data_IF_225163710129
#
_entry.id   IF_225163710129
#
_cell.length_a   1.000
_cell.length_b   1.000
_cell.length_c   1.000
_cell.angle_alpha   90.00
_cell.angle_beta   90.00
_cell.angle_gamma   90.00
#
_symmetry.space_group_name_H-M   'P 1'
#
loop_
_entity.id
_entity.type
_entity.pdbx_description
1 polymer ?
#
# COMPACT_ATOMS: atom_id res chain seq x y z
N UNK A 1 -9.52 -2.87 19.82
CA UNK A 1 -8.44 -2.48 19.56
C UNK A 1 -8.54 -1.47 18.46
N UNK A 2 -8.09 -0.11 18.52
CA UNK A 2 -8.19 0.78 17.62
C UNK A 2 -7.06 1.94 17.60
N UNK A 3 -6.18 2.20 16.64
CA UNK A 3 -5.41 3.06 15.69
C UNK A 3 -5.70 4.51 17.23
N UNK A 4 -4.86 5.12 17.30
CA UNK A 4 -5.15 6.30 17.91
C UNK A 4 -5.24 7.55 17.18
N UNK A 5 -5.34 8.95 17.18
CA UNK A 5 -5.18 9.98 15.90
C UNK A 5 -5.14 9.95 14.94
N UNK A 6 -5.88 8.73 14.06
CA UNK A 6 -6.40 8.80 13.24
C UNK A 6 -7.02 10.49 12.02
N UNK A 7 -6.55 10.67 10.94
CA UNK A 7 -6.94 11.63 10.46
C UNK A 7 -7.54 11.50 9.14
N UNK A 8 -8.18 12.44 8.25
CA UNK A 8 -8.67 12.35 7.13
C UNK A 8 -7.80 12.37 6.88
N UNK A 9 -7.42 11.73 5.04
CA UNK A 9 -6.36 11.98 4.23
C UNK A 9 -6.47 11.65 2.65
N UNK A 10 -5.75 11.72 1.55
CA UNK A 10 -6.18 11.36 0.45
C UNK A 10 -5.68 9.66 0.40
N UNK A 11 -6.76 9.25 0.04
CA UNK A 11 -6.62 7.99 0.16
C UNK A 11 -6.17 6.82 -0.97
N UNK A 12 -5.03 6.00 -1.32
CA UNK A 12 -4.82 5.43 -2.53
C UNK A 12 -5.95 4.77 -3.04
N UNK A 13 -6.45 4.88 -3.92
CA UNK A 13 -7.41 3.83 -4.76
C UNK A 13 -7.53 2.25 -5.13
N UNK A 14 -8.01 1.61 -4.26
CA UNK A 14 -7.39 -0.10 -4.02
C UNK A 14 -8.35 -0.90 -5.28
N UNK A 15 -7.48 -1.53 -6.31
CA UNK A 15 -8.34 -2.40 -7.02
C UNK A 15 -9.07 -2.85 -6.51
N UNK A 16 -10.24 -3.30 -7.31
CA UNK A 16 -11.83 -4.54 -6.62
C UNK A 16 -11.45 -5.52 -6.13
N UNK A 17 -10.63 -6.14 -7.20
CA UNK A 17 -9.79 -7.67 -6.51
C UNK A 17 -9.12 -8.15 -5.70
N UNK A 18 -8.60 -6.95 -5.05
CA UNK A 18 -7.32 -6.82 -3.73
C UNK A 18 -8.42 -5.85 -2.78
N UNK A 19 -9.56 -5.03 -2.91
CA UNK A 19 -10.22 -4.58 -2.26
C UNK A 19 -10.39 -5.09 -0.93
N UNK A 20 -10.78 -6.12 -0.28
CA UNK A 20 -11.29 -6.52 1.12
C UNK A 20 -9.99 -7.00 1.57
N UNK A 21 -8.79 -6.91 0.78
CA UNK A 21 -7.41 -7.03 1.35
C UNK A 21 -6.03 -5.98 2.03
N UNK A 22 -7.19 -4.90 1.61
CA UNK A 22 -6.10 -3.97 2.14
C UNK A 22 -7.00 -2.91 2.73
N UNK A 23 -6.49 -2.24 3.87
CA UNK A 23 -7.06 -0.94 4.80
C UNK A 23 -5.73 -0.09 4.40
N UNK A 24 -6.47 0.92 4.82
CA UNK A 24 -5.37 2.27 4.70
C UNK A 24 -5.89 3.23 6.11
N UNK A 25 -5.20 3.10 6.91
CA UNK A 25 -5.39 4.64 8.18
C UNK A 25 -4.14 5.69 8.11
N UNK A 26 -4.23 6.27 8.57
CA UNK A 26 -3.15 7.41 8.40
C UNK A 26 -3.28 8.43 9.81
N UNK A 27 -1.97 8.71 10.85
CA UNK A 27 -1.78 10.05 11.49
C UNK A 27 -1.21 11.21 10.99
N UNK A 28 -0.39 10.91 9.25
CA UNK A 28 -0.15 11.69 8.81
C UNK A 28 -0.98 11.91 7.39
N UNK A 29 -1.44 12.59 7.08
CA UNK A 29 -1.81 13.08 5.82
C UNK A 29 -0.95 12.66 4.72
N UNK A 30 -1.14 11.60 3.64
CA UNK A 30 -0.59 11.54 2.36
C UNK A 30 -0.75 13.08 1.69
N UNK A 31 0.11 13.32 0.50
CA UNK A 31 -0.43 14.28 -0.61
C UNK A 31 -1.04 13.82 -1.97
N UNK A 32 -1.79 14.63 -2.76
CA UNK A 32 -2.29 14.39 -3.73
C UNK A 32 -1.64 12.97 -4.25
N UNK A 33 -0.39 13.95 -4.80
CA UNK A 33 0.72 12.80 -5.97
C UNK A 33 1.21 11.44 -5.21
N UNK A 34 1.03 11.87 -3.97
CA UNK A 34 1.64 10.28 -2.98
C UNK A 34 0.40 9.64 -3.36
N UNK A 35 -0.70 9.89 -2.96
CA UNK A 35 -2.17 8.92 -3.43
C UNK A 35 -2.24 8.29 -4.35
N UNK A 36 -2.00 9.18 -5.93
CA UNK A 36 -1.99 8.64 -7.06
C UNK A 36 -0.94 7.48 -7.64
N UNK A 37 0.36 7.66 -7.33
CA UNK A 37 1.48 7.12 -6.98
C UNK A 37 1.34 5.50 -6.41
N UNK A 38 1.25 5.76 -5.00
CA UNK A 38 0.24 4.35 -4.48
C UNK A 38 -0.49 3.77 -5.07
N UNK A 39 -1.66 4.33 -5.41
CA UNK A 39 -2.91 3.75 -6.06
C UNK A 39 -2.40 3.23 -7.88
N UNK A 40 -1.72 3.64 -8.13
CA UNK A 40 -0.86 3.02 -9.50
C UNK A 40 -0.01 1.91 -9.33
N UNK A 41 0.72 2.04 -8.56
CA UNK A 41 1.46 0.99 -7.81
C UNK A 41 0.78 -0.12 -7.34
N UNK A 42 -0.93 0.07 -6.72
CA UNK A 42 -1.58 -1.24 -5.88
C UNK A 42 -2.52 -1.59 -7.32
N UNK A 43 -2.49 -1.22 -8.64
CA UNK A 43 -3.08 -1.59 -9.99
C UNK A 43 -2.00 -2.42 -9.94
N UNK A 44 -0.73 -2.36 -10.92
CA UNK A 44 0.09 -2.83 -11.23
C UNK A 44 0.12 -4.34 -10.06
N UNK A 45 0.41 -4.25 -8.60
CA UNK A 45 0.48 -5.45 -7.58
C UNK A 45 -0.90 -6.46 -7.85
N UNK A 46 -2.22 -5.76 -8.54
CA UNK A 46 -3.18 -6.41 -8.79
C UNK A 46 -3.06 -6.90 -9.49
N UNK A 47 -2.88 -6.96 -10.65
CA UNK A 47 -2.93 -7.05 -12.05
C UNK A 47 -1.79 -8.25 -12.14
N UNK A 48 -0.42 -8.22 -11.32
CA UNK A 48 0.87 -9.44 -11.37
C UNK A 48 0.12 -10.90 -10.01
N UNK A 49 -0.58 -10.45 -8.85
CA UNK A 49 -1.33 -10.90 -8.55
C UNK A 49 -2.29 -12.13 -8.66
N UNK A 50 -3.35 -11.69 -9.89
CA UNK A 50 -3.95 -12.07 -10.92
C UNK A 50 -3.43 -13.45 -11.86
N UNK A 51 -2.18 -12.52 -12.35
CA UNK A 51 -1.24 -12.99 -13.51
C UNK A 51 -0.41 -14.19 -12.88
N UNK A 52 -0.47 -14.10 -11.46
CA UNK A 52 0.51 -15.25 -11.15
C UNK A 52 -0.50 -15.95 -9.78
N UNK A 53 -1.77 -16.18 -10.11
CA UNK A 53 -2.73 -17.02 -9.83
C UNK A 53 -2.98 -17.25 -8.44
N UNK A 54 -2.19 -15.93 -7.35
CA UNK A 54 -2.35 -16.01 -6.07
C UNK A 54 -3.45 -15.89 -5.36
N UNK A 55 -3.76 -17.04 -4.77
CA UNK A 55 -5.27 -17.03 -3.86
C UNK A 55 -5.10 -15.97 -2.83
N UNK A 56 -6.04 -15.11 -3.53
CA UNK A 56 -6.54 -13.75 -2.45
C UNK A 56 -7.19 -14.67 -1.04
N UNK A 57 -7.84 -15.52 -1.33
CA UNK A 57 -8.38 -16.22 -0.14
C UNK A 57 -7.99 -16.82 1.04
N UNK A 58 -6.56 -17.34 1.02
CA UNK A 58 -5.34 -17.74 1.83
C UNK A 58 -5.02 -16.59 2.61
N UNK A 59 -5.36 -15.58 2.11
CA UNK A 59 -3.99 -14.45 2.43
C UNK A 59 -5.37 -13.19 3.83
N UNK A 60 -4.60 -13.10 4.82
CA UNK A 60 -5.76 -11.86 5.83
C UNK A 60 -5.63 -10.28 5.16
N UNK A 61 -6.45 -9.83 5.74
CA UNK A 61 -5.97 -8.53 5.19
C UNK A 61 -5.42 -7.32 5.97
N UNK A 62 -4.33 -6.69 5.33
CA UNK A 62 -3.25 -5.85 5.51
C UNK A 62 -3.50 -4.35 6.17
N UNK A 63 -3.74 -4.06 7.24
CA UNK A 63 -3.61 -2.22 7.23
C UNK A 63 -2.33 -1.55 7.48
N UNK A 64 -2.40 -0.52 6.35
CA UNK A 64 -1.69 0.29 5.52
C UNK A 64 -1.31 1.59 6.30
N UNK A 65 -0.19 1.61 7.22
CA UNK A 65 -0.39 2.99 8.12
C UNK A 65 0.39 4.36 7.75
N UNK A 66 0.18 5.03 7.75
CA UNK A 66 1.06 6.12 6.86
C UNK A 66 0.99 6.81 8.48
N UNK A 67 2.00 7.42 9.03
CA UNK A 67 2.73 8.28 10.32
C UNK A 67 3.50 8.75 9.92
N UNK A 68 3.48 10.02 11.29
CA UNK A 68 4.85 11.31 10.59
C UNK A 68 6.02 10.49 10.74
N UNK A 69 6.60 9.43 11.88
CA UNK A 69 8.29 8.81 11.68
C UNK A 69 7.82 7.04 12.28
N UNK A 70 7.06 6.25 12.11
CA UNK A 70 6.74 5.13 12.14
C UNK A 70 6.46 4.74 13.22
N UNK A 71 6.18 5.50 14.62
CA UNK A 71 5.68 5.81 15.27
C UNK A 71 3.63 5.20 15.04
N UNK A 72 3.78 4.37 15.98
CA UNK A 72 1.84 3.84 15.85
C UNK A 72 1.88 4.05 17.66
N UNK A 73 0.09 4.22 17.96
CA UNK A 73 -0.30 4.36 19.50
C UNK A 73 -1.24 3.25 19.31
N UNK A 74 -1.62 2.54 19.88
CA UNK A 74 -3.19 1.56 19.52
C UNK A 74 -3.63 1.53 21.17
N UNK A 75 -4.21 1.79 20.99
CA UNK A 75 -5.61 1.68 22.26
C UNK A 75 -6.43 0.98 22.29
N UNK A 76 -6.65 0.30 23.35
CA UNK A 76 -7.51 -1.11 23.26
C UNK A 76 -7.05 -1.93 25.03
N UNK A 77 -8.39 -2.10 25.08
CA UNK A 77 -8.78 -3.43 26.22
C UNK A 77 -9.20 -4.60 25.32
N UNK A 78 -7.79 -5.35 25.86
CA UNK A 78 -7.46 -6.91 25.58
C UNK A 78 -8.24 -7.87 26.42
N UNK A 79 -9.67 -8.33 26.34
CA UNK A 79 -10.12 -9.26 27.17
C UNK A 79 -8.65 -10.16 27.50
N UNK A 80 -8.83 -10.71 29.09
CA UNK A 80 -7.90 -12.05 29.47
C UNK A 80 -8.24 -12.86 28.38
N UNK A 81 -7.28 -13.64 27.64
CA UNK A 81 -7.85 -14.55 26.32
C UNK A 81 -8.06 -14.76 25.41
N UNK A 82 -7.82 -13.77 25.08
CA UNK A 82 -8.25 -13.57 23.53
C UNK A 82 -6.40 -12.65 22.98
N UNK A 83 -6.28 -14.07 22.04
CA UNK A 83 -5.27 -13.14 20.84
C UNK A 83 -5.82 -12.64 19.74
N UNK A 84 -5.43 -11.06 19.73
CA UNK A 84 -5.57 -10.95 18.03
C UNK A 84 -4.72 -10.54 17.15
N UNK A 85 -4.65 -11.24 15.59
CA UNK A 85 -3.75 -11.29 15.18
C UNK A 85 -4.13 -9.78 14.51
N UNK A 86 -2.44 -9.01 13.74
CA UNK A 86 -3.11 -7.50 13.33
C UNK A 86 -2.02 -7.72 12.09
N UNK A 87 -2.26 -7.87 10.73
CA UNK A 87 -0.63 -7.64 9.76
C UNK A 87 -1.03 -5.99 9.16
N UNK A 88 0.42 -5.77 9.54
CA UNK A 88 0.10 -4.13 9.55
C UNK A 88 1.59 -3.84 8.82
N UNK A 89 1.27 -2.45 7.56
CA UNK A 89 2.40 -1.77 7.28
C UNK A 89 2.53 -0.74 7.29
N UNK A 90 3.99 -0.36 8.19
CA UNK A 90 3.70 1.31 8.86
C UNK A 90 5.08 2.06 8.04
N UNK A 91 4.53 3.25 7.64
CA UNK A 91 5.03 3.90 6.77
C UNK A 91 5.73 5.09 7.82
N UNK A 92 7.04 5.50 7.87
CA UNK A 92 7.19 6.73 7.76
C UNK A 92 7.31 7.85 6.86
N UNK A 93 6.21 9.18 7.03
CA UNK A 93 6.27 10.20 5.68
C UNK A 93 7.29 10.77 5.78
N UNK A 94 7.79 10.86 7.17
CA UNK A 94 8.94 12.02 7.01
C UNK A 94 10.06 11.24 6.41
N UNK A 95 10.71 10.11 6.68
CA UNK A 95 11.34 9.19 6.23
C UNK A 95 11.30 9.25 4.93
N UNK A 96 10.31 8.86 4.17
CA UNK A 96 9.70 8.47 2.94
C UNK A 96 10.13 10.26 1.85
N UNK A 97 9.85 11.13 2.50
CA UNK A 97 9.56 12.21 1.87
C UNK A 97 11.07 12.95 1.92
N UNK A 98 11.91 12.49 2.74
CA UNK A 98 13.17 12.47 2.88
C UNK A 98 14.03 11.84 1.81
N UNK A 99 13.52 10.99 1.15
CA UNK A 99 14.24 10.30 -0.20
C UNK A 99 13.87 11.27 -1.88
N UNK A 100 14.88 11.52 -2.04
CA UNK A 100 14.89 12.77 -3.19
C UNK A 100 14.49 11.97 -4.78
N UNK A 101 14.55 10.72 -4.42
CA UNK A 101 13.98 9.63 -5.58
C UNK A 101 12.52 9.25 -5.66
N UNK A 102 11.99 9.20 -6.46
CA UNK A 102 10.07 8.82 -6.84
C UNK A 102 10.22 7.58 -7.01
N UNK A 103 11.71 6.86 -7.19
CA UNK A 103 11.48 5.35 -7.85
C UNK A 103 11.65 4.71 -6.34
N UNK A 104 12.69 5.48 -5.40
CA UNK A 104 12.72 4.34 -4.17
C UNK A 104 12.02 4.77 -2.71
N UNK A 105 11.14 5.83 -3.02
CA UNK A 105 9.40 5.93 -2.99
C UNK A 105 9.00 5.09 -3.11
N UNK A 106 8.40 4.39 -4.22
CA UNK A 106 7.59 3.48 -4.65
C UNK A 106 8.14 1.90 -4.18
N UNK A 107 9.52 1.77 -4.27
CA UNK A 107 10.37 0.97 -3.87
C UNK A 107 9.98 0.54 -2.61
N UNK A 108 10.02 1.32 -1.56
CA UNK A 108 9.80 1.19 -0.12
C UNK A 108 8.11 0.68 -0.27
N UNK A 109 7.45 1.52 -0.84
CA UNK A 109 5.98 1.31 -0.74
C UNK A 109 6.05 -0.23 -0.71
N UNK A 110 6.33 -0.36 -2.26
CA UNK A 110 5.80 -1.82 -2.93
C UNK A 110 6.82 -3.00 -1.70
N UNK A 111 7.90 -2.94 -1.30
CA UNK A 111 8.38 -3.94 -0.59
C UNK A 111 7.42 -4.21 0.86
N UNK A 112 6.82 -3.88 1.90
CA UNK A 112 5.41 -3.95 2.34
C UNK A 112 4.58 -4.62 1.84
N UNK A 113 3.96 -4.22 1.00
CA UNK A 113 2.95 -5.41 0.01
C UNK A 113 3.47 -6.42 -0.80
N UNK A 114 4.56 -6.69 -1.04
CA UNK A 114 4.99 -7.81 -1.70
C UNK A 114 5.25 -9.07 -0.39
N UNK A 115 5.90 -8.25 0.93
CA UNK A 115 6.16 -9.25 2.05
C UNK A 115 4.96 -9.92 2.15
N UNK A 116 3.86 -9.32 2.35
CA UNK A 116 2.63 -9.70 2.69
C UNK A 116 2.08 -10.27 1.67
N UNK A 117 1.61 -10.14 0.44
CA UNK A 117 1.28 -10.79 -0.55
C UNK A 117 1.62 -12.37 -1.26
N UNK A 118 2.83 -12.01 -1.42
CA UNK A 118 3.51 -13.16 -1.57
C UNK A 118 4.48 -13.95 -0.81
N UNK A 119 4.22 -13.42 0.67
CA UNK A 119 4.77 -14.44 1.83
C UNK A 119 5.93 -14.86 1.53
N UNK A 120 6.79 -13.62 1.28
CA UNK A 120 8.41 -13.91 0.81
C UNK A 120 9.34 -13.39 2.24
N UNK A 121 9.86 -13.88 3.04
CA UNK A 121 10.44 -13.07 4.29
C UNK A 121 12.21 -12.81 3.80
N UNK A 122 12.54 -13.69 2.91
CA UNK A 122 13.88 -13.06 2.57
C UNK A 122 14.06 -11.71 1.61
N UNK A 123 14.85 -10.97 2.04
CA UNK A 123 15.20 -9.46 1.61
C UNK A 123 15.29 -9.99 0.40
N UNK A 124 16.16 -10.92 -0.50
CA UNK A 124 16.31 -11.17 -1.44
C UNK A 124 15.62 -10.91 -2.69
N UNK A 125 14.46 -11.71 -2.06
CA UNK A 125 13.78 -12.34 -2.86
C UNK A 125 12.48 -11.00 -3.13
N UNK A 126 12.04 -10.43 -2.00
CA UNK A 126 11.46 -9.36 -2.16
C UNK A 126 12.63 -8.01 -2.92
N UNK A 127 13.30 -8.10 -2.84
CA UNK A 127 14.01 -6.59 -3.61
C UNK A 127 13.60 -7.64 -4.90
N UNK A 128 14.19 -8.86 -5.32
CA UNK A 128 14.11 -8.92 -6.89
C UNK A 128 12.50 -9.22 -7.52
N UNK A 129 11.51 -9.10 -6.53
CA UNK A 129 10.36 -8.94 -6.84
C UNK A 129 9.69 -7.50 -6.93
N UNK A 130 10.38 -6.56 -6.06
CA UNK A 130 10.24 -4.97 -6.39
C UNK A 130 10.64 -5.03 -7.84
N UNK A 131 12.12 -4.68 -7.77
CA UNK A 131 12.38 -4.69 -9.23
C UNK A 131 11.20 -5.13 -10.10
N UNK A 132 10.87 -6.19 -10.36
CA UNK A 132 10.51 -6.82 -11.02
C UNK A 132 8.85 -5.76 -11.62
N UNK A 133 8.23 -5.68 -10.58
CA UNK A 133 7.09 -4.67 -10.20
C UNK A 133 7.42 -3.09 -10.95
N UNK A 134 8.24 -2.72 -10.32
CA UNK A 134 9.34 -1.40 -10.64
C UNK A 134 9.24 -0.89 -12.37
N UNK A 135 9.28 -1.91 -13.21
CA UNK A 135 9.84 -2.23 -14.63
C UNK A 135 8.04 -1.90 -15.27
N UNK A 136 7.53 -2.62 -14.72
CA UNK A 136 5.67 -2.33 -15.30
C UNK A 136 5.41 -0.79 -14.87
N UNK A 137 5.77 -0.28 -13.63
CA UNK A 137 5.65 0.99 -13.05
C UNK A 137 6.59 1.95 -14.10
N UNK A 138 7.46 1.73 -14.49
CA UNK A 138 8.78 2.69 -15.00
C UNK A 138 8.26 3.17 -16.53
N UNK A 139 7.78 1.91 -17.04
CA UNK A 139 7.62 1.86 -18.60
C UNK A 139 6.27 2.90 -19.11
N UNK A 140 5.20 2.94 -17.75
CA UNK A 140 4.15 3.90 -17.95
C UNK A 140 4.71 5.75 -17.40
N UNK A 141 5.47 5.76 -16.08
CA UNK A 141 5.84 7.13 -15.84
C UNK A 141 6.45 7.26 -17.35
N UNK A 142 7.04 6.89 -18.24
CA UNK A 142 7.93 7.08 -18.92
C UNK A 142 6.60 7.58 -20.83
N UNK A 143 5.58 6.65 -20.65
CA UNK A 143 4.74 7.00 -21.80
C UNK A 143 3.37 8.72 -21.14
N UNK A 144 3.66 8.81 -19.79
CA UNK A 144 2.88 10.03 -19.69
C UNK A 144 1.46 9.56 -19.03
N UNK A 145 1.21 8.62 -18.84
CA UNK A 145 -0.16 8.22 -18.96
C UNK A 145 -0.84 7.81 -17.78
N UNK A 146 -0.24 8.40 -16.38
CA UNK A 146 -0.29 7.93 -15.11
C UNK A 146 -1.31 8.53 -14.66
N UNK A 147 -1.68 10.15 -14.77
CA UNK A 147 -2.77 10.91 -14.81
C UNK A 147 -3.83 10.70 -15.32
N UNK A 148 -4.27 10.48 -16.38
CA UNK A 148 -5.58 9.38 -16.93
C UNK A 148 -6.22 8.40 -16.47
N UNK A 149 -5.20 7.33 -16.31
CA UNK A 149 -5.75 6.21 -15.78
C UNK A 149 -5.84 6.52 -13.92
N UNK A 150 -5.64 7.00 -13.15
CA UNK A 150 -6.40 8.03 -11.74
C UNK A 150 -7.37 8.08 -12.20
N UNK A 151 -7.42 9.71 -13.18
CA UNK A 151 -8.82 9.88 -13.30
C UNK A 151 -10.12 9.00 -13.55
N UNK A 152 -9.37 8.11 -14.54
CA UNK A 152 -10.55 6.98 -14.79
C UNK A 152 -10.89 6.21 -13.48
N UNK A 153 -10.04 6.23 -12.62
CA UNK A 153 -10.46 5.05 -11.84
C UNK A 153 -11.19 6.34 -10.19
N UNK A 154 -10.73 7.64 -10.27
CA UNK A 154 -11.30 8.28 -9.11
C UNK A 154 -12.80 8.79 -9.68
N UNK A 155 -12.94 8.50 -11.12
CA UNK A 155 -14.51 8.44 -11.57
C UNK A 155 -15.56 7.36 -11.39
N UNK A 156 -14.90 6.20 -11.39
CA UNK A 156 -15.39 4.82 -11.18
C UNK A 156 -15.88 5.06 -9.74
N UNK A 157 -15.26 5.35 -8.59
CA UNK A 157 -15.34 5.04 -7.45
C UNK A 157 -16.11 6.72 -6.85
N UNK A 158 -16.91 7.30 -7.44
CA UNK A 158 -17.64 8.67 -7.55
C UNK A 158 -19.08 7.80 -8.13
N UNK A 159 -19.13 7.10 -8.65
CA UNK A 159 -20.46 6.96 -9.06
C UNK A 159 -20.78 5.35 -8.93
N UNK A 160 -20.19 4.87 -7.80
CA UNK A 160 -20.47 3.28 -7.17
C UNK A 160 -20.46 3.64 -5.94
#
# INVERSE_FOLDING_TARGET
MRISHCIPFYKPIIPDNIKDKICFSATESLTRDEAIWYSYALMIVAEQLEKEEIDLNSLTAVTVIFTINGILSIDGECSTGESVYLDLIIYSMRHIRSISSRKLVLFKFLEGLIRHFWQLEDDSMVNSKVRQLMQYIEKDFSSGDLLHKFESAELQEMYS
#
